data_IF_243644112015
#
_entry.id   IF_243644112015
#
_cell.length_a   1.000
_cell.length_b   1.000
_cell.length_c   1.000
_cell.angle_alpha   90.00
_cell.angle_beta   90.00
_cell.angle_gamma   90.00
#
_symmetry.space_group_name_H-M   'P 1'
#
loop_
_entity.id
_entity.type
_entity.pdbx_description
1 polymer ?
#
# COMPACT_ATOMS: atom_id res chain seq x y z
N UNK A 1 9.65 -27.17 -6.15
CA UNK A 1 9.19 -26.20 -5.29
C UNK A 1 9.77 -25.70 -4.36
N UNK A 2 10.48 -26.43 -3.67
CA UNK A 2 11.59 -25.63 -2.43
C UNK A 2 12.97 -24.91 -2.85
N UNK A 3 13.61 -25.29 -4.02
CA UNK A 3 14.93 -24.80 -4.79
C UNK A 3 13.80 -23.42 -5.15
N UNK A 4 12.72 -23.59 -5.56
CA UNK A 4 11.91 -22.02 -6.06
C UNK A 4 11.57 -21.49 -5.24
N UNK A 5 10.96 -21.87 -3.89
CA UNK A 5 10.70 -20.51 -2.79
C UNK A 5 11.54 -20.13 -2.26
N UNK A 6 13.37 -20.74 -2.06
CA UNK A 6 14.27 -20.60 -1.83
C UNK A 6 14.86 -19.24 -2.80
N UNK A 7 14.39 -19.46 -4.02
CA UNK A 7 15.14 -18.18 -4.98
C UNK A 7 13.67 -16.83 -5.08
N UNK A 8 12.69 -17.17 -4.53
CA UNK A 8 11.67 -16.29 -4.16
C UNK A 8 11.95 -15.65 -2.99
N UNK A 9 12.55 -16.08 -2.22
CA UNK A 9 13.35 -14.96 -0.60
C UNK A 9 14.20 -14.64 -1.01
N UNK A 10 15.07 -15.49 -2.12
CA UNK A 10 16.27 -14.32 -2.75
C UNK A 10 15.91 -12.91 -3.29
N UNK A 11 14.82 -13.09 -4.07
CA UNK A 11 14.31 -12.06 -4.76
C UNK A 11 13.16 -11.00 -3.90
N UNK A 12 12.82 -11.59 -3.08
CA UNK A 12 11.54 -10.77 -2.01
C UNK A 12 12.05 -9.37 -1.66
N UNK A 13 13.24 -9.02 -1.09
CA UNK A 13 13.74 -7.71 -0.72
C UNK A 13 13.43 -6.43 -2.12
N UNK A 14 14.16 -7.27 -3.64
CA UNK A 14 14.24 -6.62 -4.84
C UNK A 14 12.48 -6.61 -5.24
N UNK A 15 11.38 -6.83 -4.70
CA UNK A 15 10.39 -6.62 -5.42
C UNK A 15 9.66 -6.02 -4.68
N UNK A 16 9.69 -6.18 -3.16
CA UNK A 16 9.11 -5.29 -2.27
C UNK A 16 9.43 -3.80 -2.63
N UNK A 17 10.76 -2.83 -2.52
CA UNK A 17 11.35 -2.07 -3.07
C UNK A 17 10.85 -1.60 -4.21
N UNK A 18 10.65 -2.78 -5.07
CA UNK A 18 10.08 -2.30 -6.39
C UNK A 18 8.50 -1.70 -6.69
N UNK A 19 7.90 -2.56 -5.69
CA UNK A 19 6.27 -2.14 -6.05
C UNK A 19 6.18 -1.53 -4.65
N UNK A 20 6.73 -1.16 -3.56
CA UNK A 20 6.35 -0.45 -2.32
C UNK A 20 6.01 -1.01 -1.30
N UNK A 21 5.35 -2.20 -1.45
CA UNK A 21 4.82 -3.06 -0.39
C UNK A 21 5.65 -4.20 0.10
N UNK A 22 5.06 -4.79 1.23
CA UNK A 22 5.48 -5.49 1.78
C UNK A 22 5.22 -7.23 1.25
N UNK A 23 6.57 -8.18 1.18
CA UNK A 23 5.95 -10.18 0.90
C UNK A 23 6.11 -10.31 1.68
N UNK A 24 5.15 -11.59 2.60
CA UNK A 24 5.09 -12.06 3.56
C UNK A 24 5.85 -13.44 3.25
N UNK A 25 6.42 -14.38 3.68
CA UNK A 25 6.84 -15.69 3.46
C UNK A 25 6.07 -16.61 3.20
N UNK A 26 4.80 -16.85 3.71
CA UNK A 26 3.39 -16.99 2.95
C UNK A 26 3.37 -16.84 1.84
N UNK A 27 3.27 -15.66 1.06
CA UNK A 27 2.61 -15.88 -0.08
C UNK A 27 4.03 -16.15 -0.96
N UNK A 28 5.53 -16.32 -0.68
CA UNK A 28 6.70 -16.98 -1.30
C UNK A 28 5.73 -18.47 -1.73
N UNK A 29 5.55 -19.20 -0.63
CA UNK A 29 5.24 -20.62 -0.57
C UNK A 29 3.95 -20.87 -1.20
N UNK A 30 2.69 -19.79 -1.17
CA UNK A 30 1.89 -20.01 -2.04
C UNK A 30 1.95 -19.49 -3.27
N UNK A 31 2.87 -18.74 -3.63
CA UNK A 31 3.21 -18.60 -5.25
C UNK A 31 4.15 -19.61 -5.99
N UNK A 32 4.92 -19.90 -5.20
CA UNK A 32 5.32 -21.52 -5.67
C UNK A 32 4.41 -22.66 -5.76
N UNK A 33 3.44 -23.00 -5.01
CA UNK A 33 3.20 -24.16 -5.07
C UNK A 33 1.83 -24.08 -5.92
N UNK A 34 1.13 -23.14 -6.06
CA UNK A 34 -0.36 -22.31 -6.73
C UNK A 34 0.42 -22.15 -8.21
N UNK A 35 1.34 -21.51 -8.86
CA UNK A 35 2.11 -21.83 -10.02
C UNK A 35 2.42 -23.10 -10.59
N UNK A 36 2.81 -23.94 -9.64
CA UNK A 36 2.88 -24.88 -9.46
C UNK A 36 1.44 -26.44 -9.98
N UNK A 37 0.76 -25.91 -9.43
CA UNK A 37 -0.26 -26.69 -9.29
C UNK A 37 -1.33 -26.41 -10.86
N UNK A 38 -1.15 -24.67 -11.05
CA UNK A 38 -2.59 -24.57 -12.05
C UNK A 38 -2.07 -23.70 -13.24
N UNK A 39 -0.44 -23.36 -13.10
CA UNK A 39 0.08 -23.06 -14.35
C UNK A 39 0.91 -24.25 -15.47
N UNK A 40 0.33 -24.52 -15.82
CA UNK A 40 0.52 -25.69 -16.90
C UNK A 40 1.56 -25.74 -18.11
N UNK A 41 1.74 -24.47 -18.73
CA UNK A 41 1.98 -23.72 -19.78
C UNK A 41 3.48 -23.09 -19.51
N UNK A 42 3.91 -23.43 -18.07
CA UNK A 42 5.08 -22.63 -17.59
C UNK A 42 5.79 -23.64 -16.95
N UNK A 43 7.24 -22.86 -16.76
CA UNK A 43 7.78 -23.76 -15.86
C UNK A 43 8.54 -22.77 -14.34
N UNK A 44 9.25 -24.19 -13.19
CA UNK A 44 9.50 -23.44 -12.00
C UNK A 44 10.73 -22.74 -12.23
N UNK A 45 11.60 -21.71 -12.21
CA UNK A 45 10.57 -20.59 -10.72
C UNK A 45 9.94 -19.62 -11.48
N UNK A 46 10.10 -19.09 -12.81
CA UNK A 46 9.92 -18.34 -13.65
C UNK A 46 7.97 -18.14 -13.76
N UNK A 47 7.00 -18.82 -13.57
CA UNK A 47 5.81 -18.71 -12.93
C UNK A 47 5.21 -18.70 -11.75
N UNK A 48 5.97 -19.10 -11.04
CA UNK A 48 6.02 -18.48 -9.50
C UNK A 48 6.65 -16.94 -9.01
N UNK A 49 8.02 -16.60 -10.11
CA UNK A 49 8.27 -15.53 -10.23
C UNK A 49 7.16 -14.11 -10.43
N UNK A 50 6.44 -14.82 -11.49
CA UNK A 50 5.52 -13.90 -12.47
C UNK A 50 4.21 -13.68 -11.16
N UNK A 51 3.95 -15.01 -10.96
CA UNK A 51 2.63 -14.76 -9.71
C UNK A 51 2.85 -14.06 -8.54
N UNK A 52 4.11 -14.06 -8.02
CA UNK A 52 4.81 -13.05 -6.94
C UNK A 52 4.70 -11.98 -7.56
N UNK A 53 5.38 -11.29 -8.47
CA UNK A 53 5.01 -10.01 -9.34
C UNK A 53 3.92 -9.53 -9.41
N UNK A 54 2.86 -10.35 -10.02
CA UNK A 54 1.48 -10.15 -10.29
C UNK A 54 0.71 -9.47 -8.77
N UNK A 55 1.12 -10.70 -7.90
CA UNK A 55 0.05 -9.83 -7.00
C UNK A 55 0.41 -9.17 -5.96
N UNK A 56 1.60 -8.39 -5.74
CA UNK A 56 2.69 -7.16 -6.13
C UNK A 56 2.06 -6.45 -5.95
N UNK A 57 1.88 -6.00 -7.47
CA UNK A 57 1.70 -5.24 -8.52
C UNK A 57 0.18 -5.06 -8.13
N UNK A 58 -1.00 -5.73 -8.06
CA UNK A 58 -2.37 -5.85 -7.71
C UNK A 58 -2.48 -5.42 -6.48
N UNK A 59 -1.71 -5.46 -5.07
CA UNK A 59 -1.71 -4.72 -4.06
C UNK A 59 -1.71 -3.69 -4.00
N UNK A 60 0.02 -3.37 -4.70
CA UNK A 60 0.31 -1.99 -4.94
C UNK A 60 -1.49 -1.33 -5.76
N UNK A 61 -1.59 -1.72 -6.80
CA UNK A 61 -2.74 -1.25 -7.47
C UNK A 61 -4.00 -0.40 -6.51
N UNK A 62 -4.27 -1.66 -5.41
CA UNK A 62 -5.31 -1.43 -4.74
C UNK A 62 -4.89 -0.32 -3.19
N UNK A 63 -3.31 -0.35 -3.12
CA UNK A 63 -3.35 0.79 -2.17
C UNK A 63 -3.00 2.00 -2.59
N UNK A 64 -3.05 2.37 -3.87
CA UNK A 64 -3.59 3.30 -4.69
C UNK A 64 -4.46 4.02 -4.95
N UNK A 65 -5.60 3.25 -5.07
CA UNK A 65 -6.82 3.37 -5.24
C UNK A 65 -7.51 3.66 -4.08
N UNK A 66 -8.93 4.14 -3.75
CA UNK A 66 -9.84 4.88 -3.20
C UNK A 66 -10.48 3.43 -2.49
N UNK A 67 -10.49 3.26 -1.13
CA UNK A 67 -11.01 2.16 -0.73
C UNK A 67 -12.86 2.33 -0.79
N UNK A 68 -13.69 1.27 -1.14
CA UNK A 68 -14.93 1.10 -1.12
C UNK A 68 -15.60 1.39 -0.46
N UNK A 69 -15.59 1.61 0.63
CA UNK A 69 -16.04 2.66 1.65
C UNK A 69 -16.56 4.29 1.50
N UNK A 70 -15.16 4.74 1.10
CA UNK A 70 -14.90 6.04 0.72
C UNK A 70 -16.02 6.35 -0.78
N UNK A 71 -15.70 5.56 -1.74
CA UNK A 71 -16.22 5.56 -2.90
C UNK A 71 -17.63 5.33 -2.66
N UNK A 72 -17.94 4.59 -1.61
CA UNK A 72 -19.63 4.19 -1.74
C UNK A 72 -20.27 5.83 -0.83
N UNK A 73 -19.76 5.99 0.05
CA UNK A 73 -20.15 7.16 0.76
C UNK A 73 -20.39 8.73 -0.22
N UNK A 74 -18.93 8.64 -1.44
CA UNK A 74 -18.93 9.46 -2.33
C UNK A 74 -20.09 9.64 -3.07
N UNK A 75 -20.55 8.38 -3.92
CA UNK A 75 -21.49 8.22 -4.08
C UNK A 75 -22.80 8.59 -3.96
N UNK A 76 -23.06 8.26 -2.77
CA UNK A 76 -24.36 8.71 -1.40
C UNK A 76 -24.18 9.86 -2.02
N UNK A 77 -23.25 10.63 -1.44
CA UNK A 77 -23.22 12.40 -1.19
C UNK A 77 -23.13 12.88 -2.84
N UNK A 78 -22.99 12.48 -4.03
CA UNK A 78 -23.24 12.85 -5.07
C UNK A 78 -24.73 12.80 -5.43
N UNK A 79 -25.39 11.76 -4.77
CA UNK A 79 -27.04 11.12 -5.19
C UNK A 79 -27.86 12.44 -4.25
N UNK A 80 -27.74 12.78 -3.68
CA UNK A 80 -27.94 13.42 -2.29
C UNK A 80 -27.62 14.90 -3.00
N UNK A 81 -26.61 15.68 -2.98
CA UNK A 81 -26.23 16.60 -4.56
C UNK A 81 -27.35 17.19 -5.30
N UNK A 82 -27.73 16.15 -6.05
CA UNK A 82 -28.08 16.05 -7.13
C UNK A 82 -30.20 16.18 -6.75
N UNK A 83 -29.98 15.69 -5.56
CA UNK A 83 -31.42 15.75 -4.57
C UNK A 83 -31.53 17.01 -4.52
N UNK A 84 -30.30 17.79 -3.95
CA UNK A 84 -30.68 19.05 -2.97
C UNK A 84 -30.86 19.86 -4.17
N UNK A 85 -30.29 19.69 -5.41
CA UNK A 85 -30.20 20.97 -6.27
C UNK A 85 -31.36 20.63 -6.71
N UNK A 86 -32.04 19.80 -6.47
CA UNK A 86 -33.44 19.47 -7.42
C UNK A 86 -34.64 20.22 -6.66
N UNK A 87 -34.80 20.22 -5.69
CA UNK A 87 -35.50 20.43 -4.22
C UNK A 87 -35.21 21.77 -3.86
N UNK A 88 -34.01 22.58 -4.23
CA UNK A 88 -33.99 23.89 -4.17
C UNK A 88 -34.61 24.54 -5.17
N UNK A 89 -35.40 23.91 -6.28
CA UNK A 89 -36.19 25.16 -7.32
C UNK A 89 -37.67 24.69 -6.64
N UNK A 90 -37.93 24.04 -6.12
CA UNK A 90 -39.13 23.47 -5.20
C UNK A 90 -39.72 24.79 -4.32
N UNK A 91 -41.07 24.98 -4.24
CA UNK A 91 -41.48 26.29 -3.47
C UNK A 91 -42.56 25.57 -2.35
N UNK A 92 -42.76 24.57 -2.55
CA UNK A 92 -43.85 23.83 -1.58
C UNK A 92 -43.15 23.35 -0.12
N UNK A 93 -44.25 22.88 0.56
CA UNK A 93 -43.84 23.26 1.90
C UNK A 93 -43.24 22.04 2.31
N UNK A 94 -44.13 20.51 1.62
CA UNK A 94 -42.88 19.34 1.54
C UNK A 94 -41.99 19.36 1.21
N UNK A 95 -41.85 19.89 -0.04
CA UNK A 95 -39.91 19.83 -0.88
C UNK A 95 -39.19 20.70 0.50
N UNK A 96 -39.80 21.86 0.99
CA UNK A 96 -38.81 22.20 2.23
C UNK A 96 -38.59 21.73 2.99
N UNK A 97 -39.24 20.87 3.77
CA UNK A 97 -39.40 19.68 4.62
C UNK A 97 -38.10 19.22 4.13
N UNK A 98 -37.93 18.45 3.31
CA UNK A 98 -37.52 17.32 2.85
C UNK A 98 -35.39 17.77 2.46
N UNK A 99 -36.14 18.72 2.30
CA UNK A 99 -34.47 19.73 1.77
C UNK A 99 -34.01 19.70 2.86
N UNK A 100 -34.60 20.63 4.33
CA UNK A 100 -34.25 20.28 5.28
C UNK A 100 -33.16 19.42 5.66
N UNK A 101 -33.81 18.16 5.77
CA UNK A 101 -33.54 16.66 6.37
C UNK A 101 -32.67 16.05 5.65
N UNK A 102 -32.71 16.40 4.22
CA UNK A 102 -31.51 15.84 3.17
C UNK A 102 -29.81 16.93 3.40
N UNK A 103 -30.25 18.08 3.78
CA UNK A 103 -29.00 19.06 4.08
C UNK A 103 -28.26 18.03 5.64
N UNK A 104 -28.94 18.27 6.42
CA UNK A 104 -28.65 17.58 7.92
C UNK A 104 -27.80 15.71 7.07
N UNK A 105 -28.34 15.18 6.74
CA UNK A 105 -27.66 13.91 5.93
C UNK A 105 -26.38 13.84 5.06
N UNK A 106 -26.62 15.61 4.23
CA UNK A 106 -25.40 15.52 3.54
C UNK A 106 -23.80 16.01 4.43
N UNK A 107 -24.60 16.84 5.51
CA UNK A 107 -23.57 17.11 6.56
C UNK A 107 -23.12 15.81 6.75
N UNK A 108 -23.61 15.26 7.54
CA UNK A 108 -23.53 13.93 8.32
C UNK A 108 -22.56 12.88 7.54
N UNK A 109 -22.75 12.76 6.33
CA UNK A 109 -21.98 11.66 5.11
C UNK A 109 -20.89 13.05 4.52
N UNK A 110 -20.49 13.90 4.34
CA UNK A 110 -19.34 14.44 4.31
C UNK A 110 -18.97 14.63 5.39
N UNK A 111 -18.98 14.57 6.21
CA UNK A 111 -18.17 14.54 7.85
C UNK A 111 -17.38 13.79 7.58
N UNK A 112 -18.57 12.51 8.13
CA UNK A 112 -18.03 10.91 7.84
C UNK A 112 -16.57 10.72 6.54
N UNK A 113 -17.32 11.07 5.09
CA UNK A 113 -16.51 10.66 3.96
C UNK A 113 -14.72 11.93 4.55
N UNK A 114 -15.37 12.80 5.19
CA UNK A 114 -13.96 13.84 5.54
C UNK A 114 -13.18 12.83 6.26
N UNK A 115 -13.31 12.43 7.36
CA UNK A 115 -12.46 11.34 8.42
C UNK A 115 -11.85 10.53 7.71
N UNK A 116 -12.73 9.22 7.07
CA UNK A 116 -12.35 8.56 6.10
C UNK A 116 -11.08 8.35 5.30
N UNK A 117 -11.24 10.03 4.59
CA UNK A 117 -10.23 10.23 3.35
C UNK A 117 -9.09 10.71 4.23
N UNK A 118 -9.24 11.51 5.54
CA UNK A 118 -7.91 12.28 6.37
C UNK A 118 -7.06 10.45 6.54
N UNK A 119 -7.93 9.42 7.38
CA UNK A 119 -7.37 8.49 7.70
C UNK A 119 -6.84 7.21 6.86
N UNK A 120 -7.29 7.65 5.42
CA UNK A 120 -7.02 6.87 4.13
C UNK A 120 -5.61 7.72 3.66
N UNK A 121 -5.33 9.10 3.74
CA UNK A 121 -4.33 9.56 2.99
C UNK A 121 -3.22 9.82 4.35
N UNK A 122 -3.73 9.65 5.71
CA UNK A 122 -2.33 9.56 6.28
C UNK A 122 -1.72 7.84 6.73
N UNK A 123 -2.74 6.68 6.14
CA UNK A 123 -2.02 5.42 5.79
C UNK A 123 -1.30 5.27 4.62
N UNK A 124 -1.82 5.63 3.54
CA UNK A 124 -1.10 5.79 2.62
C UNK A 124 0.16 6.56 2.48
N UNK A 125 0.33 8.23 3.21
CA UNK A 125 1.87 8.39 3.26
C UNK A 125 2.66 7.86 4.33
N UNK A 126 1.99 6.91 5.27
CA UNK A 126 2.78 6.22 5.97
C UNK A 126 3.55 5.03 5.73
N UNK A 127 2.68 4.08 4.70
CA UNK A 127 3.28 3.11 3.83
C UNK A 127 4.02 3.66 2.61
N UNK A 128 3.76 5.15 2.38
CA UNK A 128 5.00 5.33 1.05
C UNK A 128 6.43 5.53 2.23
N UNK A 129 5.97 6.61 2.64
CA UNK A 129 7.09 7.01 3.53
C UNK A 129 8.28 5.57 3.97
N UNK A 130 7.48 4.32 4.60
CA UNK A 130 8.55 3.50 4.72
C UNK A 130 9.07 2.35 3.35
N UNK A 131 8.29 2.83 2.04
CA UNK A 131 8.75 2.28 1.20
C UNK A 131 9.75 3.06 0.55
N UNK A 132 10.25 4.69 0.54
CA UNK A 132 10.62 5.14 0.70
C UNK A 132 12.18 5.12 1.22
N UNK A 133 11.90 4.67 2.67
CA UNK A 133 13.46 4.65 3.29
C UNK A 133 13.68 3.10 2.98
N UNK A 134 13.03 1.82 2.30
CA UNK A 134 13.59 0.96 1.92
C UNK A 134 14.38 1.24 0.65
N UNK A 135 14.08 1.91 0.25
CA UNK A 135 14.27 2.29 -1.08
C UNK A 135 15.85 2.52 -1.14
N UNK A 136 15.87 3.74 -0.02
CA UNK A 136 17.21 4.03 0.20
C UNK A 136 18.22 3.52 1.08
N UNK A 137 17.58 2.01 1.64
CA UNK A 137 18.37 1.14 2.30
C UNK A 137 19.08 0.28 0.74
N UNK A 138 17.82 -0.09 0.22
CA UNK A 138 18.86 -0.87 -1.03
C UNK A 138 19.72 -0.06 -1.75
N UNK A 139 19.72 1.52 -1.95
CA UNK A 139 20.71 2.37 -2.66
C UNK A 139 22.04 2.23 -2.09
N UNK A 140 21.75 2.43 -0.69
CA UNK A 140 23.32 2.46 0.08
C UNK A 140 23.63 1.00 0.18
N UNK A 141 23.20 -0.18 0.31
CA UNK A 141 23.89 -1.60 0.19
C UNK A 141 24.54 -1.60 -1.30
N UNK A 142 23.62 -1.22 -2.32
CA UNK A 142 24.43 -1.12 -3.77
C UNK A 142 25.69 -0.38 -3.67
N UNK A 143 25.69 1.49 -3.03
CA UNK A 143 26.35 1.70 -3.03
C UNK A 143 27.99 1.05 -2.08
N UNK A 144 27.76 0.44 -1.35
CA UNK A 144 28.67 -0.51 -0.56
C UNK A 144 28.76 -1.37 -1.36
N UNK A 145 28.49 -1.94 -2.01
CA UNK A 145 28.77 -3.37 -2.98
C UNK A 145 29.55 -3.11 -3.93
N UNK A 146 29.43 -1.57 -4.24
CA UNK A 146 30.05 -1.21 -5.09
C UNK A 146 31.55 -0.50 -4.60
N UNK A 147 31.20 -0.07 -3.66
CA UNK A 147 33.00 0.75 -2.82
C UNK A 147 33.66 -0.30 -2.53
N UNK A 148 33.18 -1.88 -2.13
CA UNK A 148 34.03 -3.05 -1.80
C UNK A 148 34.79 -3.50 -3.29
N UNK A 149 34.17 -3.62 -4.08
CA UNK A 149 34.29 -4.09 -5.42
C UNK A 149 35.62 -3.22 -5.65
N UNK A 150 35.10 -1.55 -5.64
CA UNK A 150 36.22 -0.70 -6.15
C UNK A 150 37.48 -0.78 -4.96
N UNK A 151 37.67 -1.65 -4.21
CA UNK A 151 38.61 -1.15 -2.98
C UNK A 151 38.18 -0.37 -1.53
N UNK A 152 37.76 0.53 -2.03
CA UNK A 152 37.32 1.24 -1.25
C UNK A 152 36.60 1.11 0.14
N UNK A 153 38.03 0.51 0.94
CA UNK A 153 36.81 -0.31 2.47
C UNK A 153 36.66 0.84 3.25
N UNK A 154 37.03 1.72 2.98
CA UNK A 154 36.63 3.44 3.80
C UNK A 154 35.54 3.40 3.95
N UNK A 155 34.90 3.93 2.58
CA UNK A 155 33.44 4.44 1.96
C UNK A 155 32.89 3.07 2.56
N UNK A 156 33.29 1.88 1.93
CA UNK A 156 32.07 0.58 2.41
C UNK A 156 32.09 0.59 3.82
N UNK A 157 33.18 0.74 4.55
CA UNK A 157 32.36 1.21 6.13
C UNK A 157 31.78 1.74 6.51
N UNK A 158 31.85 3.11 6.09
CA UNK A 158 30.96 4.29 6.65
C UNK A 158 29.44 3.70 6.50
N UNK A 159 29.53 2.84 4.89
CA UNK A 159 28.03 2.94 4.55
C UNK A 159 27.52 1.91 5.25
N UNK A 160 27.79 0.93 5.73
CA UNK A 160 28.11 -0.56 6.73
C UNK A 160 27.67 -0.16 7.99
N UNK A 161 28.10 0.48 8.75
CA UNK A 161 28.68 0.67 9.98
C UNK A 161 27.39 2.20 10.54
N UNK A 162 27.60 3.20 9.48
CA UNK A 162 26.98 4.46 9.94
C UNK A 162 25.29 4.33 8.53
N UNK A 163 25.77 4.79 7.39
CA UNK A 163 24.41 5.29 6.70
C UNK A 163 23.11 3.90 7.30
N UNK A 164 23.88 2.85 6.95
CA UNK A 164 22.44 1.44 6.73
C UNK A 164 21.98 1.94 8.12
N UNK A 165 22.27 1.05 9.11
CA UNK A 165 21.70 1.34 10.47
C UNK A 165 21.18 2.32 10.89
N UNK A 166 21.06 3.64 10.56
CA UNK A 166 20.49 4.85 10.97
C UNK A 166 19.64 5.00 10.07
N UNK A 167 19.33 4.37 8.84
CA UNK A 167 18.12 4.33 8.13
C UNK A 167 17.27 3.09 8.50
N UNK A 168 17.47 2.21 9.22
CA UNK A 168 17.19 0.72 9.72
C UNK A 168 16.24 1.04 10.60
N UNK A 169 16.46 2.42 11.70
CA UNK A 169 16.15 2.95 12.76
C UNK A 169 14.95 3.26 12.52
N UNK A 170 15.16 4.17 11.31
CA UNK A 170 14.10 5.12 10.75
C UNK A 170 13.03 4.40 10.24
N UNK A 171 13.48 3.43 9.52
CA UNK A 171 12.38 2.07 9.32
C UNK A 171 12.08 1.56 10.24
N UNK A 172 12.59 1.43 11.34
CA UNK A 172 11.81 0.48 12.58
C UNK A 172 10.63 1.45 13.33
N UNK A 173 11.15 2.91 13.26
CA UNK A 173 10.26 3.93 13.88
C UNK A 173 8.77 4.31 12.54
N UNK A 174 9.29 3.92 11.77
CA UNK A 174 8.03 4.60 10.70
C UNK A 174 7.26 3.05 10.47
N UNK A 175 7.39 2.06 10.98
CA UNK A 175 6.71 0.70 11.32
C UNK A 175 5.96 0.43 12.34
N UNK A 176 6.43 0.69 13.07
CA UNK A 176 6.02 1.32 14.57
C UNK A 176 4.55 1.79 14.46
N UNK A 177 4.66 3.36 13.50
CA UNK A 177 3.84 4.22 13.42
C UNK A 177 2.75 3.61 12.75
N UNK A 178 3.00 2.60 11.88
CA UNK A 178 1.98 2.08 11.13
C UNK A 178 1.33 1.46 12.10
N UNK A 179 1.81 0.11 12.62
CA UNK A 179 1.00 -0.38 13.64
C UNK A 179 0.09 0.29 14.71
N UNK A 180 1.03 1.57 15.32
CA UNK A 180 -0.12 1.76 16.38
C UNK A 180 -1.74 2.61 15.82
N UNK A 181 -1.66 2.63 14.29
CA UNK A 181 -2.69 2.99 13.45
C UNK A 181 -3.94 1.88 13.61
N UNK A 182 -3.38 0.77 13.94
CA UNK A 182 -4.27 -0.66 13.62
C UNK A 182 -5.38 -1.01 14.04
N UNK A 183 -6.21 -0.33 14.70
CA UNK A 183 -7.49 -0.48 15.49
C UNK A 183 -8.61 -0.67 14.13
N UNK A 184 -8.25 0.11 13.22
CA UNK A 184 -9.34 0.26 11.58
C UNK A 184 -8.87 0.43 10.44
N UNK A 185 -8.12 -0.29 10.12
CA UNK A 185 -7.20 -0.01 8.82
C UNK A 185 -8.07 -0.58 7.83
N UNK A 186 -8.30 1.10 6.44
CA UNK A 186 -8.52 1.10 5.33
C UNK A 186 -8.00 0.48 4.07
N UNK A 187 -6.40 0.17 4.46
CA UNK A 187 -5.12 -0.55 3.61
C UNK A 187 -4.78 -1.57 4.35
N UNK A 188 -4.14 -2.65 3.24
CA UNK A 188 -3.53 -3.71 3.58
C UNK A 188 -2.13 -3.52 2.88
N UNK A 189 -0.94 -3.80 3.32
CA UNK A 189 0.16 -3.76 2.78
C UNK A 189 1.02 -4.47 2.72
N UNK A 190 0.33 -5.77 3.10
CA UNK A 190 1.01 -7.09 2.85
C UNK A 190 0.26 -8.06 1.99
N UNK A 191 1.25 -8.95 1.07
CA UNK A 191 0.47 -9.91 0.40
C UNK A 191 1.15 -11.26 1.25
#
# INVERSE_FOLDING_TARGET
VEETIAILRGLKERYEVHHGIRIQDGALISAAQLSNRYIADRFLPDKAIDLMDEGASRLRMELDSMPVEIDQLERQILQLEIEETALTKEKDAASKERLTNLKKQLADLKERSAKLKGQWQDEKAAINAASIINGKIEEARRDQEAAERAGDLSTAAEIQYGRVPGLEEKLAVAKEAIKEQTGNRLLNEEV
#
